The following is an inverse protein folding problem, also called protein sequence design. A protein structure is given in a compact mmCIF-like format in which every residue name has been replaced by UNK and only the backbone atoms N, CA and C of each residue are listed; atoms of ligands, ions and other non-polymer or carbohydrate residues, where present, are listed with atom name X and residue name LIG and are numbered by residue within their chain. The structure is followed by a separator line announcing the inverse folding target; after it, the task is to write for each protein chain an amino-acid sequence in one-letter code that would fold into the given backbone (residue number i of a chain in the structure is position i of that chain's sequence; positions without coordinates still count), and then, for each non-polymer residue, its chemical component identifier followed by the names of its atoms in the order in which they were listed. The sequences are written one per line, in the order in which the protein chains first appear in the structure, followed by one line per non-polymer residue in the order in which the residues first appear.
data_IF_730300544433
#
_entry.id   IF_730300544433
#
_cell.length_a   1.000
_cell.length_b   1.000
_cell.length_c   1.000
_cell.angle_alpha   90.00
_cell.angle_beta   90.00
_cell.angle_gamma   90.00
#
_symmetry.space_group_name_H-M   'P 1'
#
loop_
_entity.id
_entity.type
_entity.pdbx_description
1 polymer ?
#
# COMPACT_ATOMS: atom_id res chain seq x y z
N UNK A 1 -4.45 3.04 8.96
CA UNK A 1 -4.25 2.81 8.05
C UNK A 1 -5.53 1.66 7.02
N UNK A 2 -4.91 0.56 7.97
CA UNK A 2 -5.57 -0.61 7.12
C UNK A 2 -7.37 -0.78 7.50
N UNK A 3 -7.37 -0.30 8.62
CA UNK A 3 -8.77 0.31 8.94
C UNK A 3 -9.79 1.00 7.42
N UNK A 4 -8.75 2.01 7.42
CA UNK A 4 -8.96 2.93 6.50
C UNK A 4 -9.43 2.25 4.75
N UNK A 5 -8.28 1.11 4.56
CA UNK A 5 -8.31 0.75 3.16
C UNK A 5 -9.41 -0.28 3.22
N UNK A 6 -10.02 -1.15 4.29
CA UNK A 6 -10.99 -1.94 4.12
C UNK A 6 -12.27 -1.23 4.35
N UNK A 7 -12.10 0.73 4.75
CA UNK A 7 -13.08 1.26 4.53
C UNK A 7 -13.91 1.92 3.25
N UNK A 8 -12.52 1.48 2.54
CA UNK A 8 -12.32 2.54 1.07
C UNK A 8 -12.33 3.77 1.41
N UNK A 9 -11.50 4.22 2.59
CA UNK A 9 -10.81 5.90 2.63
C UNK A 9 -11.82 6.57 3.89
N UNK A 10 -12.16 7.62 4.36
CA UNK A 10 -11.19 8.66 3.00
C UNK A 10 -9.37 8.51 3.24
N UNK A 11 -9.08 8.86 2.06
CA UNK A 11 -7.56 9.29 2.05
C UNK A 11 -7.33 10.64 2.13
N UNK A 12 -5.58 10.78 2.62
CA UNK A 12 -5.40 11.51 3.00
C UNK A 12 -4.63 12.52 1.96
N UNK A 13 -3.65 11.78 0.85
CA UNK A 13 -2.73 11.62 -0.06
C UNK A 13 -3.73 11.31 -1.35
N UNK A 14 -3.42 12.32 -2.50
CA UNK A 14 -4.15 11.74 -3.96
C UNK A 14 -3.73 10.62 -4.38
N UNK A 15 -2.35 10.44 -3.93
CA UNK A 15 -1.74 9.00 -3.90
C UNK A 15 -2.26 7.34 -3.55
N UNK A 16 -3.28 7.61 -2.49
CA UNK A 16 -3.55 6.73 -1.29
C UNK A 16 -4.83 5.66 -2.52
N UNK A 17 -4.18 4.86 -3.41
CA UNK A 17 -5.43 4.01 -3.37
C UNK A 17 -4.97 3.80 -5.32
N UNK A 18 -4.11 4.42 -5.48
CA UNK A 18 -3.70 4.43 -6.80
C UNK A 18 -2.86 3.10 -7.20
N UNK A 19 -2.82 2.23 -8.62
CA UNK A 19 -2.38 1.53 -8.63
C UNK A 19 -0.31 1.22 -8.20
N UNK A 20 -0.42 0.36 -8.11
CA UNK A 20 1.51 0.11 -7.49
C UNK A 20 1.61 -0.89 -8.34
N UNK A 21 2.85 -0.66 -9.14
CA UNK A 21 3.05 -1.37 -10.76
C UNK A 21 3.98 -2.51 -9.90
N UNK A 22 4.75 -2.84 -8.74
CA UNK A 22 5.45 -3.96 -8.90
C UNK A 22 6.30 -3.83 -9.85
N UNK A 23 6.97 -3.03 -10.43
CA UNK A 23 7.97 -2.99 -11.21
C UNK A 23 9.61 -4.07 -11.30
N UNK A 24 9.90 -3.65 -10.07
CA UNK A 24 10.88 -4.19 -9.26
C UNK A 24 10.44 -5.62 -8.77
N UNK A 25 9.42 -5.93 -8.75
CA UNK A 25 8.95 -7.91 -8.61
C UNK A 25 9.32 -8.43 -7.45
N UNK A 26 9.23 -7.46 -6.25
CA UNK A 26 9.51 -7.59 -4.91
C UNK A 26 8.05 -7.76 -4.44
N UNK A 27 7.21 -8.11 -4.74
CA UNK A 27 5.26 -9.12 -4.01
C UNK A 27 5.36 -10.00 -5.62
N UNK A 28 4.79 -10.80 -5.05
CA UNK A 28 4.25 -11.86 -5.70
C UNK A 28 3.67 -11.69 -7.08
N UNK A 29 3.67 -11.94 -8.28
CA UNK A 29 3.67 -11.86 -9.81
C UNK A 29 1.93 -12.30 -9.85
N UNK A 30 0.96 -10.87 -10.22
CA UNK A 30 -0.22 -10.94 -10.34
C UNK A 30 -0.61 -10.09 -11.08
N UNK A 31 -2.21 -10.57 -11.57
CA UNK A 31 -2.58 -9.44 -13.22
C UNK A 31 -1.98 -8.57 -12.86
N UNK A 32 -2.52 -7.10 -14.18
CA UNK A 32 -2.41 -5.60 -13.78
C UNK A 32 -3.50 -5.45 -12.96
N UNK A 33 -2.95 -3.72 -11.87
CA UNK A 33 -3.75 -3.11 -11.23
C UNK A 33 -3.99 -3.86 -10.07
N UNK A 34 -3.24 -4.98 -9.65
CA UNK A 34 -3.92 -6.26 -8.48
C UNK A 34 -3.35 -5.23 -7.05
N UNK A 35 -2.20 -4.60 -7.39
CA UNK A 35 -1.57 -3.69 -6.07
C UNK A 35 -1.87 -2.50 -6.47
N UNK A 36 -2.41 -1.86 -4.73
CA UNK A 36 -2.75 -0.61 -4.61
C UNK A 36 -1.37 0.40 -3.20
N UNK A 37 -1.00 1.27 -3.67
CA UNK A 37 -0.50 2.15 -2.68
C UNK A 37 -1.27 2.48 -1.65
N UNK A 38 -0.68 2.91 -0.33
CA UNK A 38 -1.29 3.67 0.69
C UNK A 38 -0.27 4.11 1.62
N UNK A 39 -0.41 5.32 1.76
CA UNK A 39 0.63 6.50 2.87
C UNK A 39 0.51 5.86 4.30
N UNK A 40 1.75 5.59 5.09
CA UNK A 40 1.75 5.64 6.26
C UNK A 40 2.34 6.73 6.79
N UNK A 41 1.54 7.53 7.75
CA UNK A 41 2.03 9.14 7.90
C UNK A 41 3.12 8.74 8.67
N UNK A 42 4.49 9.18 8.88
CA UNK A 42 5.41 9.18 9.96
C UNK A 42 5.27 10.80 10.71
N UNK A 43 5.31 10.32 11.96
CA UNK A 43 5.16 11.90 12.40
C UNK A 43 6.21 13.01 12.28
N UNK A 44 5.96 13.80 12.41
CA UNK A 44 6.76 15.10 11.94
C UNK A 44 7.20 15.71 10.05
N UNK A 45 6.65 14.23 9.55
CA UNK A 45 7.23 14.60 8.20
C UNK A 45 5.83 15.13 7.45
N UNK A 46 6.65 16.39 6.43
CA UNK A 46 5.84 17.38 6.34
C UNK A 46 5.16 16.43 4.57
N UNK A 47 6.13 15.99 4.56
CA UNK A 47 5.74 15.33 2.85
C UNK A 47 5.07 13.89 3.14
N UNK A 48 4.61 12.92 2.08
CA UNK A 48 4.39 11.51 2.52
C UNK A 48 5.33 10.76 3.15
N UNK A 49 6.55 10.57 3.15
CA UNK A 49 7.55 9.99 4.00
C UNK A 49 8.14 8.95 2.86
N UNK A 50 8.49 7.54 3.46
CA UNK A 50 9.03 6.95 3.16
C UNK A 50 7.60 5.33 3.46
N UNK A 51 7.13 5.90 4.37
CA UNK A 51 6.63 4.51 4.70
C UNK A 51 5.56 4.37 3.91
N UNK A 52 4.88 3.17 3.09
CA UNK A 52 3.89 2.64 2.49
C UNK A 52 3.00 1.40 3.19
N UNK A 53 1.87 1.73 2.92
CA UNK A 53 1.06 0.15 2.79
C UNK A 53 1.07 -0.09 1.13
N UNK A 54 1.45 -1.60 0.64
CA UNK A 54 0.43 -2.06 -0.49
C UNK A 54 -0.04 -3.21 -0.24
N UNK A 55 -1.35 -3.03 -0.96
CA UNK A 55 -2.45 -4.19 -0.59
C UNK A 55 -2.99 -4.63 -2.21
N UNK A 56 -3.16 -6.04 -2.22
CA UNK A 56 -3.20 -6.58 -3.08
C UNK A 56 -4.70 -7.09 -3.00
N UNK A 57 -5.02 -7.43 -4.47
CA UNK A 57 -6.66 -7.68 -3.99
C UNK A 57 -7.41 -6.81 -5.43
N UNK A 58 -8.43 -7.93 -6.44
CA UNK A 58 -9.39 -7.49 -6.97
C UNK A 58 -10.29 -6.19 -6.33
N UNK A 59 -10.40 -6.35 -5.08
CA UNK A 59 -11.88 -5.96 -4.22
C UNK A 59 -10.54 -5.24 -3.49
N UNK A 60 -11.02 -3.97 -3.68
CA UNK A 60 -10.00 -2.68 -2.85
C UNK A 60 -10.09 -2.13 -1.39
N UNK A 61 -11.26 -2.40 -1.28
CA UNK A 61 -11.84 -2.84 0.37
C UNK A 61 -12.05 -4.54 1.06
N UNK A 62 -11.43 -5.38 0.05
CA UNK A 62 -11.28 -6.57 0.49
C UNK A 62 -10.18 -6.93 0.07
N UNK A 63 -8.98 -6.59 0.57
CA UNK A 63 -7.67 -7.06 0.14
C UNK A 63 -6.89 -8.26 0.64
N UNK A 64 -6.48 -9.11 -0.63
CA UNK A 64 -6.33 -10.53 -0.36
C UNK A 64 -5.10 -10.82 0.37
N UNK A 65 -4.28 -9.55 0.34
CA UNK A 65 -2.71 -9.34 1.08
C UNK A 65 -2.31 -7.77 0.89
N UNK A 66 -1.86 -7.24 2.40
CA UNK A 66 -1.00 -6.12 2.63
C UNK A 66 0.50 -6.66 2.84
N UNK A 67 1.39 -5.72 2.75
CA UNK A 67 2.25 -5.55 2.62
C UNK A 67 3.00 -4.32 3.00
N UNK A 68 4.01 -4.19 3.88
CA UNK A 68 4.75 -2.97 4.61
C UNK A 68 5.95 -2.94 4.22
N UNK A 69 6.25 -1.15 3.27
CA UNK A 69 7.59 -0.92 3.97
C UNK A 69 7.94 0.51 4.34
N UNK A 70 9.27 0.46 4.72
CA UNK A 70 9.85 2.04 5.93
C UNK A 70 10.68 2.13 4.96
N UNK A 71 11.34 1.59 3.25
CA UNK A 71 12.22 2.57 2.43
C UNK A 71 12.04 2.87 1.55
N UNK A 72 10.48 3.07 1.25
CA UNK A 72 10.50 3.50 -0.17
C UNK A 72 10.69 2.55 -1.31
N UNK A 73 9.82 1.18 -1.07
CA UNK A 73 9.56 0.80 -1.91
C UNK A 73 10.49 -0.32 -2.12
N UNK A 74 11.65 -0.19 -1.06
CA UNK A 74 13.11 -1.05 -1.64
C UNK A 74 12.92 -2.37 -0.37
N UNK A 75 12.21 -2.53 0.54
CA UNK A 75 12.09 -3.85 0.53
C UNK A 75 10.29 -4.00 1.49
N UNK A 76 9.98 -5.19 1.56
CA UNK A 76 8.16 -5.20 1.97
C UNK A 76 8.29 -6.50 3.02
N UNK A 77 7.85 -6.33 4.10
CA UNK A 77 7.18 -7.22 5.15
C UNK A 77 5.68 -7.70 4.59
N UNK A 78 5.29 -8.51 4.76
CA UNK A 78 4.28 -9.13 4.89
C UNK A 78 3.41 -8.83 5.83
N UNK A 79 1.96 -8.62 6.24
CA UNK A 79 1.12 -8.00 7.16
C UNK A 79 0.67 -9.30 7.59
N UNK A 80 0.37 -10.00 8.27
CA UNK A 80 -0.68 -11.26 8.64
C UNK A 80 -0.63 -10.78 10.36
N UNK A 81 -1.87 -11.08 10.52
CA UNK A 81 -2.91 -11.26 10.94
C UNK A 81 -3.08 -12.61 12.09
#
# INVERSE_FOLDING_TARGET
MLMLIHQGGPFRHDKDGVVFGNRERLLPANVRAYYREYTVRTPGERSRGARRIVCGGLQTAAPDACFYTDDHYASFRKIVH
#
